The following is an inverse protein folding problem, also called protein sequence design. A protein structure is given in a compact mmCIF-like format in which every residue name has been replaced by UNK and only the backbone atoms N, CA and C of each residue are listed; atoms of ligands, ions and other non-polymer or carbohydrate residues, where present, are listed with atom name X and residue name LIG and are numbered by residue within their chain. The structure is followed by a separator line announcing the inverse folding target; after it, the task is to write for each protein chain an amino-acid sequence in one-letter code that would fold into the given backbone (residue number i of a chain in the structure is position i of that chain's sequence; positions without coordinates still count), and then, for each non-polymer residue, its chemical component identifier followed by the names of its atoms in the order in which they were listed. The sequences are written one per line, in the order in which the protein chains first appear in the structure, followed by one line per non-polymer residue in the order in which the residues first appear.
data_IF_840286661795
#
_entry.id   IF_840286661795
#
_cell.length_a   1.000
_cell.length_b   1.000
_cell.length_c   1.000
_cell.angle_alpha   90.00
_cell.angle_beta   90.00
_cell.angle_gamma   90.00
#
_symmetry.space_group_name_H-M   'P 1'
#
loop_
_entity.id
_entity.type
_entity.pdbx_description
1 polymer ?
#
# COMPACT_ATOMS: atom_id res chain seq x y z
N UNK A 1 -8.97 -3.64 1.39
CA UNK A 1 -8.46 -2.16 1.74
C UNK A 1 -8.19 -2.58 2.84
N UNK A 2 -8.90 -2.97 4.34
CA UNK A 2 -9.06 -2.48 5.53
C UNK A 2 -8.00 -3.70 6.15
N UNK A 3 -8.02 -4.76 5.62
CA UNK A 3 -7.05 -5.90 6.60
C UNK A 3 -5.53 -5.15 5.41
N UNK A 4 -5.31 -4.98 4.72
CA UNK A 4 -3.98 -4.46 3.65
C UNK A 4 -3.51 -3.18 4.45
N UNK A 5 -4.33 -2.04 4.99
CA UNK A 5 -4.18 -0.95 5.43
C UNK A 5 -3.81 -1.23 6.90
N UNK A 6 -4.16 -2.02 7.40
CA UNK A 6 -3.53 -2.74 8.95
C UNK A 6 -2.66 -3.22 8.85
N UNK A 7 -2.23 -3.78 8.14
CA UNK A 7 -0.89 -4.90 8.04
C UNK A 7 0.13 -3.45 7.29
N UNK A 8 0.08 -2.57 6.63
CA UNK A 8 0.82 -1.74 6.33
C UNK A 8 1.27 -0.59 7.68
N UNK A 9 0.60 -0.38 8.44
CA UNK A 9 0.82 0.68 10.10
C UNK A 9 1.12 -0.71 10.42
N UNK A 10 0.87 -1.78 10.49
CA UNK A 10 1.63 -2.96 11.67
C UNK A 10 3.38 -2.93 11.60
N UNK A 11 3.49 -2.92 9.73
CA UNK A 11 4.88 -2.71 9.63
C UNK A 11 5.39 -1.73 9.97
N UNK A 12 4.84 -0.77 9.41
CA UNK A 12 5.68 0.29 9.79
C UNK A 12 5.95 1.18 11.21
N UNK A 13 5.33 0.22 12.08
CA UNK A 13 5.75 0.04 13.42
C UNK A 13 7.02 -0.56 13.83
N UNK A 14 7.09 -1.55 13.33
CA UNK A 14 8.40 -2.60 13.40
C UNK A 14 9.64 -2.10 12.45
N UNK A 15 9.61 -1.20 11.59
CA UNK A 15 10.45 -0.30 10.72
C UNK A 15 10.76 0.72 12.07
N UNK A 16 9.83 1.41 12.64
CA UNK A 16 10.28 2.57 13.75
C UNK A 16 10.30 1.89 14.78
N UNK A 17 10.37 0.84 15.86
CA UNK A 17 11.06 -0.03 16.71
C UNK A 17 12.39 -0.36 16.57
N UNK A 18 13.01 -0.67 15.07
CA UNK A 18 14.20 -1.49 15.36
C UNK A 18 14.40 -1.29 14.02
N UNK A 19 14.96 0.06 13.87
CA UNK A 19 16.16 0.15 12.24
C UNK A 19 17.25 -0.63 11.87
N UNK A 20 17.64 -1.57 13.39
CA UNK A 20 19.14 -1.51 13.08
C UNK A 20 19.05 -3.40 12.99
N UNK A 21 17.91 -3.79 12.69
CA UNK A 21 18.01 -5.63 12.22
C UNK A 21 18.31 -5.83 11.18
N UNK A 22 19.01 -7.11 11.20
CA UNK A 22 19.57 -7.28 10.17
C UNK A 22 18.57 -7.65 8.41
N UNK A 23 19.20 -7.14 7.61
CA UNK A 23 18.13 -6.94 6.26
C UNK A 23 17.26 -8.47 5.81
N UNK A 24 17.75 -9.52 6.16
CA UNK A 24 17.29 -11.01 5.97
C UNK A 24 15.90 -10.69 6.38
N UNK A 25 15.65 -10.83 8.07
CA UNK A 25 15.07 -10.77 8.69
C UNK A 25 13.77 -9.88 8.20
N UNK A 26 14.23 -8.41 7.92
CA UNK A 26 12.91 -7.59 6.94
C UNK A 26 12.43 -8.14 6.03
N UNK A 27 13.05 -8.39 5.03
CA UNK A 27 13.09 -8.77 3.48
C UNK A 27 12.05 -9.81 3.65
N UNK A 28 12.01 -10.79 4.77
CA UNK A 28 11.28 -12.13 4.79
C UNK A 28 10.09 -11.91 5.09
N UNK A 29 9.75 -10.52 6.37
CA UNK A 29 8.55 -10.19 7.13
C UNK A 29 8.05 -9.21 5.46
N UNK A 30 8.52 -8.24 5.03
CA UNK A 30 7.81 -7.34 3.98
C UNK A 30 7.54 -8.75 2.88
N UNK A 31 8.37 -9.51 2.21
CA UNK A 31 8.05 -10.27 1.47
C UNK A 31 6.91 -11.24 1.64
N UNK A 32 6.61 -11.55 2.86
CA UNK A 32 5.46 -12.48 3.50
C UNK A 32 4.01 -11.72 3.05
N UNK A 33 4.29 -9.86 3.95
CA UNK A 33 3.41 -9.45 3.58
C UNK A 33 2.78 -8.80 2.50
N UNK A 34 3.81 -8.66 1.67
CA UNK A 34 3.64 -8.14 0.09
C UNK A 34 2.46 -9.32 -0.51
N UNK A 35 3.19 -10.81 -0.32
CA UNK A 35 2.95 -11.74 -0.85
C UNK A 35 1.30 -12.08 -0.23
N UNK A 36 0.92 -11.97 0.60
CA UNK A 36 -0.60 -11.82 1.41
C UNK A 36 -1.49 -11.05 0.27
N UNK A 37 -0.93 -10.19 0.24
CA UNK A 37 -1.48 -8.32 -0.02
C UNK A 37 -1.51 -8.61 -1.34
N UNK A 38 -0.74 -9.25 -2.51
CA UNK A 38 -0.96 -9.83 -3.46
C UNK A 38 -1.78 -10.53 -3.73
N UNK A 39 -2.15 -11.81 -2.90
CA UNK A 39 -2.98 -12.70 -2.82
C UNK A 39 -4.24 -12.51 -2.59
N UNK A 40 -4.71 -11.15 -1.78
CA UNK A 40 -5.76 -10.24 -1.70
C UNK A 40 -6.20 -9.64 -2.75
N UNK A 41 -5.09 -9.48 -3.44
CA UNK A 41 -5.62 -8.08 -4.67
C UNK A 41 -6.31 -9.26 -6.01
N UNK A 42 -5.46 -10.45 -6.00
CA UNK A 42 -5.91 -11.22 -7.11
C UNK A 42 -7.61 -12.06 -6.92
N UNK A 43 -7.48 -12.41 -5.48
CA UNK A 43 -8.87 -13.17 -4.79
C UNK A 43 -10.07 -12.06 -4.93
N UNK A 44 -9.80 -10.61 -4.63
CA UNK A 44 -10.44 -9.37 -4.94
C UNK A 44 -11.15 -9.45 -6.27
N UNK A 45 -9.81 -9.29 -7.20
CA UNK A 45 -10.66 -9.38 -8.85
C UNK A 45 -11.25 -10.63 -8.93
N UNK A 46 -11.05 -11.85 -8.48
CA UNK A 46 -11.73 -13.39 -8.77
C UNK A 46 -13.40 -12.96 -8.54
N UNK A 47 -13.39 -12.90 -7.16
CA UNK A 47 -14.36 -12.93 -6.53
C UNK A 47 -15.53 -12.02 -6.05
N UNK A 48 -15.03 -10.44 -7.19
CA UNK A 48 -15.99 -9.31 -7.42
C UNK A 48 -16.68 -10.01 -8.20
N UNK A 49 -18.00 -9.29 -8.10
CA UNK A 49 -19.07 -8.57 -9.17
C UNK A 49 -18.42 -8.43 -10.84
N UNK A 50 -19.23 -8.67 -11.52
CA UNK A 50 -18.59 -8.33 -13.01
C UNK A 50 -18.61 -6.79 -13.29
N UNK A 51 -19.23 -6.25 -12.56
CA UNK A 51 -19.64 -4.72 -12.77
C UNK A 51 -18.11 -3.83 -11.90
N UNK A 52 -17.92 -4.77 -10.41
CA UNK A 52 -16.97 -4.17 -9.97
C UNK A 52 -15.79 -4.76 -10.09
N UNK A 53 -15.41 -5.43 -11.18
CA UNK A 53 -13.74 -5.66 -11.60
C UNK A 53 -13.56 -4.90 -11.95
N UNK A 54 -11.77 -4.50 -11.25
CA UNK A 54 -10.62 -3.15 -11.34
C UNK A 54 -9.67 -4.22 -12.10
N UNK A 55 -9.28 -4.03 -13.40
CA UNK A 55 -8.30 -4.33 -13.83
C UNK A 55 -6.97 -4.11 -13.20
N UNK A 56 -6.88 -2.84 -12.73
CA UNK A 56 -6.09 -2.02 -11.55
C UNK A 56 -5.56 -3.53 -10.27
N UNK A 57 -6.54 -3.63 -9.39
CA UNK A 57 -6.33 -4.65 -8.83
C UNK A 57 -5.71 -6.02 -8.98
N UNK A 58 -5.87 -6.50 -10.08
CA UNK A 58 -5.25 -7.39 -10.64
C UNK A 58 -3.82 -7.36 -10.97
N UNK A 59 -3.78 -6.17 -11.88
CA UNK A 59 -2.19 -5.60 -12.48
C UNK A 59 -1.51 -5.39 -10.62
N UNK A 60 -2.12 -5.00 -10.07
CA UNK A 60 -1.27 -4.61 -8.90
C UNK A 60 -0.92 -6.05 -7.66
N UNK A 61 -2.04 -7.15 -7.84
CA UNK A 61 -1.66 -8.40 -7.07
C UNK A 61 -0.51 -8.94 -8.04
N UNK A 62 -0.89 -8.84 -9.20
CA UNK A 62 0.54 -9.40 -10.19
C UNK A 62 1.71 -8.95 -9.65
N UNK A 63 1.40 -8.19 -9.71
CA UNK A 63 2.96 -7.13 -9.79
C UNK A 63 3.80 -7.12 -7.39
N UNK A 64 2.65 -7.47 -6.94
CA UNK A 64 2.81 -7.92 -5.59
C UNK A 64 3.48 -9.16 -5.05
N UNK A 65 2.66 -9.89 -6.11
CA UNK A 65 3.46 -11.42 -6.02
C UNK A 65 4.91 -11.56 -6.90
N UNK A 66 4.86 -11.11 -8.05
CA UNK A 66 6.54 -11.17 -8.37
C UNK A 66 7.00 -10.40 -7.79
N UNK A 67 7.06 -9.35 -6.85
CA UNK A 67 7.56 -8.33 -5.81
C UNK A 67 7.97 -9.17 -4.44
N UNK A 68 6.89 -9.83 -3.82
CA UNK A 68 7.79 -10.81 -2.47
C UNK A 68 8.28 -11.77 -2.73
N UNK A 69 8.19 -12.63 -4.38
CA UNK A 69 8.80 -13.86 -4.84
C UNK A 69 10.09 -13.24 -4.69
N UNK A 70 10.64 -12.11 -5.11
CA UNK A 70 11.98 -11.49 -5.77
C UNK A 70 12.44 -11.72 -4.06
N UNK A 71 11.71 -11.01 -3.09
CA UNK A 71 12.14 -10.92 -2.00
C UNK A 71 12.16 -12.69 -0.89
N UNK A 72 11.76 -12.80 -1.05
CA UNK A 72 11.94 -14.03 -0.75
C UNK A 72 12.77 -15.14 -0.88
N UNK A 73 13.04 -15.43 -2.23
CA UNK A 73 13.99 -16.00 -2.85
C UNK A 73 15.02 -15.60 -3.54
N UNK A 74 15.34 -14.00 -3.85
CA UNK A 74 15.85 -13.53 -4.48
C UNK A 74 16.97 -12.82 -3.28
N UNK A 75 18.64 -13.15 -3.21
CA UNK A 75 19.52 -12.36 -2.80
C UNK A 75 19.51 -11.41 -2.50
N UNK A 76 19.06 -10.39 -2.26
CA UNK A 76 19.39 -9.07 -2.03
C UNK A 76 20.63 -8.50 -1.14
N UNK A 77 21.79 -8.67 -2.12
CA UNK A 77 23.32 -8.31 -1.43
C UNK A 77 23.56 -7.16 -0.83
N UNK A 78 22.52 -6.35 -0.88
CA UNK A 78 22.61 -4.59 -0.87
C UNK A 78 21.40 -3.89 -0.10
N UNK A 79 21.45 -3.26 0.83
CA UNK A 79 19.91 -2.48 1.77
C UNK A 79 19.64 -1.53 0.66
N UNK A 80 21.06 -1.05 -0.19
CA UNK A 80 20.26 0.14 -1.19
C UNK A 80 19.19 -0.83 -2.02
N UNK A 81 19.26 -1.42 -2.86
CA UNK A 81 18.71 -2.35 -3.33
C UNK A 81 17.58 -2.48 -3.31
N UNK A 82 17.50 -3.36 -1.73
CA UNK A 82 16.03 -3.86 -1.43
C UNK A 82 15.22 -2.13 -0.56
N UNK A 83 15.83 -1.40 -0.25
CA UNK A 83 14.98 -0.23 -0.25
C UNK A 83 14.65 0.41 -1.06
N UNK A 84 15.30 0.41 -2.40
CA UNK A 84 14.88 1.18 -3.76
C UNK A 84 13.11 0.10 -4.04
N UNK A 85 13.73 -0.97 -3.88
CA UNK A 85 12.46 -1.94 -4.68
C UNK A 85 11.14 -1.95 -3.44
N UNK A 86 11.67 -1.87 -2.18
CA UNK A 86 10.39 -1.42 -1.60
C UNK A 86 9.89 -0.30 -1.53
N UNK A 87 10.65 0.68 -2.18
CA UNK A 87 10.03 2.43 -2.50
C UNK A 87 8.96 2.15 -3.79
N UNK A 88 9.96 1.35 -4.25
CA UNK A 88 9.13 1.20 -5.63
C UNK A 88 8.02 0.58 -5.28
N UNK A 89 7.37 -0.54 -4.74
CA UNK A 89 6.19 -0.99 -4.46
C UNK A 89 5.14 0.15 -4.14
N UNK A 90 6.25 1.07 -2.82
CA UNK A 90 5.08 2.07 -2.20
C UNK A 90 4.56 3.19 -3.49
N UNK A 91 5.56 3.32 -4.04
CA UNK A 91 5.07 4.41 -5.73
C UNK A 91 3.85 4.20 -5.97
N UNK A 92 3.45 2.63 -6.42
CA UNK A 92 2.51 1.77 -7.04
C UNK A 92 1.41 1.82 -6.10
N UNK A 93 1.61 1.74 -4.53
CA UNK A 93 0.57 1.91 -4.11
C UNK A 93 0.02 3.21 -3.50
N UNK A 94 1.36 4.24 -3.65
CA UNK A 94 0.32 5.92 -3.55
C UNK A 94 -0.34 6.60 -4.87
N UNK A 95 0.03 5.55 -6.23
CA UNK A 95 -0.82 6.17 -7.18
C UNK A 95 -1.92 5.35 -7.17
N UNK A 96 -2.07 3.98 -6.35
CA UNK A 96 -3.39 3.44 -6.34
C UNK A 96 -4.23 4.31 -5.46
N UNK A 97 -3.61 4.63 -4.66
CA UNK A 97 -4.54 5.39 -3.14
C UNK A 97 -4.89 6.62 -3.97
N UNK A 98 -3.97 7.25 -4.56
CA UNK A 98 -4.13 9.07 -5.16
C UNK A 98 -5.33 8.19 -6.23
N UNK A 99 -5.22 7.78 -7.10
CA UNK A 99 -6.67 7.45 -8.02
C UNK A 99 -7.79 7.30 -7.65
N UNK A 100 -7.90 6.14 -6.76
CA UNK A 100 -9.08 5.99 -5.77
C UNK A 100 -9.64 7.20 -4.80
N UNK A 101 -8.68 7.96 -4.35
CA UNK A 101 -9.09 9.51 -3.51
C UNK A 101 -9.42 10.64 -4.71
N UNK A 102 -9.14 10.68 -6.21
CA UNK A 102 -9.55 11.59 -6.93
C UNK A 102 -10.82 11.01 -7.12
N UNK A 103 -11.67 9.46 -7.30
CA UNK A 103 -12.98 8.96 -7.83
C UNK A 103 -13.72 9.52 -6.56
N UNK A 104 -13.09 9.48 -5.15
CA UNK A 104 -14.18 9.34 -3.96
C UNK A 104 -14.11 11.10 -3.44
N UNK A 105 -13.45 11.84 -4.09
CA UNK A 105 -13.05 13.47 -3.80
C UNK A 105 -14.37 14.03 -3.23
N UNK A 106 -15.24 13.98 -3.76
CA UNK A 106 -16.75 14.54 -3.29
C UNK A 106 -17.30 13.83 -1.90
N UNK A 107 -16.88 12.80 -1.71
CA UNK A 107 -16.77 12.00 -0.48
C UNK A 107 -15.79 12.73 0.62
N UNK A 108 -14.68 12.90 0.01
CA UNK A 108 -13.46 12.62 1.28
C UNK A 108 -13.56 14.59 1.51
N UNK A 109 -13.38 14.69 3.02
CA UNK A 109 -12.73 15.54 2.95
C UNK A 109 -11.31 15.95 3.12
N UNK A 110 -10.81 16.59 2.78
CA UNK A 110 -8.54 16.44 2.34
C UNK A 110 -8.02 15.57 1.93
N UNK A 111 -8.97 14.85 0.48
CA UNK A 111 -8.44 14.02 -0.48
C UNK A 111 -7.11 14.48 -1.21
N UNK A 112 -6.70 15.55 -1.31
CA UNK A 112 -5.74 15.80 -1.41
C UNK A 112 -4.31 15.73 -0.83
N UNK A 113 -4.60 15.21 0.62
CA UNK A 113 -3.33 14.66 1.35
C UNK A 113 -2.99 13.53 0.61
N UNK A 114 -4.19 12.34 0.30
CA UNK A 114 -3.44 11.42 -0.39
C UNK A 114 -2.85 11.67 -1.70
N UNK A 115 -3.11 12.21 -2.47
CA UNK A 115 -2.35 12.84 -3.80
C UNK A 115 -0.90 13.13 -3.50
N UNK A 116 -0.50 13.54 -2.18
CA UNK A 116 0.64 13.98 -1.60
C UNK A 116 1.34 12.41 -2.00
N UNK A 117 1.20 11.21 -1.23
CA UNK A 117 1.69 10.26 -1.23
C UNK A 117 2.73 9.68 -2.29
N UNK A 118 2.16 9.77 -3.99
CA UNK A 118 3.21 9.44 -4.86
C UNK A 118 3.68 10.56 -4.65
N UNK A 119 4.38 11.95 -4.85
CA UNK A 119 5.37 12.57 -4.52
C UNK A 119 6.41 12.41 -3.46
N UNK A 120 5.58 12.01 -2.24
CA UNK A 120 6.41 11.78 -1.15
C UNK A 120 7.70 11.03 -1.30
N UNK A 121 6.57 9.65 -1.62
CA UNK A 121 7.29 8.42 -2.55
C UNK A 121 8.33 8.64 -3.24
N UNK A 122 8.40 9.05 -4.51
CA UNK A 122 9.46 9.54 -5.14
C UNK A 122 10.76 10.50 -4.67
N UNK A 123 10.24 11.12 -3.58
CA UNK A 123 11.45 12.24 -2.47
C UNK A 123 11.82 11.00 -1.78
N UNK A 124 11.11 10.20 -1.16
CA UNK A 124 12.32 8.73 -0.77
C UNK A 124 12.87 8.56 -1.39
N UNK A 125 12.79 7.98 -2.77
CA UNK A 125 13.57 7.14 -3.90
C UNK A 125 14.49 8.10 -4.15
N UNK A 126 14.36 9.09 -4.60
CA UNK A 126 15.35 9.64 -4.85
C UNK A 126 16.53 10.23 -3.91
N UNK A 127 16.21 10.30 -2.72
CA UNK A 127 17.00 10.75 -1.22
C UNK A 127 17.44 9.27 -1.02
N UNK A 128 17.11 8.27 -1.36
CA UNK A 128 17.75 6.42 -1.06
C UNK A 128 18.89 6.61 -2.19
N UNK A 129 18.49 7.17 -3.37
CA UNK A 129 19.33 6.76 -4.40
C UNK A 129 20.54 7.75 -5.18
N UNK A 130 20.14 8.97 -3.92
CA UNK A 130 21.72 9.83 -4.34
C UNK A 130 22.48 9.24 -3.19
N UNK A 131 22.57 8.41 -2.33
CA UNK A 131 23.17 8.42 -1.40
C UNK A 131 23.36 9.59 -0.55
N UNK A 132 22.66 10.27 -0.78
CA UNK A 132 22.89 11.72 0.69
C UNK A 132 22.73 11.44 1.94
N UNK A 133 22.29 10.10 2.47
CA UNK A 133 22.69 9.44 3.81
C UNK A 133 22.41 8.50 3.64
N UNK A 134 24.16 7.85 4.27
CA UNK A 134 24.60 6.86 4.48
C UNK A 134 24.43 6.13 5.40
N UNK A 135 23.37 6.68 6.71
CA UNK A 135 22.63 6.26 7.65
C UNK A 135 21.65 5.44 7.34
N UNK A 136 21.74 3.97 7.08
CA UNK A 136 20.49 2.53 7.34
C UNK A 136 19.19 3.30 8.08
N UNK A 137 19.76 3.46 9.20
CA UNK A 137 18.69 4.07 10.12
C UNK A 137 17.84 4.88 9.59
N UNK A 138 18.28 5.98 8.86
CA UNK A 138 17.27 6.81 8.03
C UNK A 138 16.68 6.15 6.87
N UNK A 139 17.25 5.75 6.11
CA UNK A 139 16.31 5.02 5.05
C UNK A 139 15.38 3.81 5.66
N UNK A 140 15.66 3.29 6.47
CA UNK A 140 14.55 2.84 7.39
C UNK A 140 13.36 3.46 8.13
N UNK A 141 13.46 4.16 8.39
CA UNK A 141 12.43 5.48 8.94
C UNK A 141 11.96 5.67 7.78
N UNK A 142 12.37 6.46 6.50
CA UNK A 142 11.67 6.92 5.51
C UNK A 142 10.72 6.26 5.60
N UNK A 143 11.07 4.73 5.49
CA UNK A 143 9.94 3.75 4.49
C UNK A 143 8.71 3.38 5.90
N UNK A 144 9.69 3.25 6.83
CA UNK A 144 8.70 3.14 7.38
C UNK A 144 7.47 4.58 7.99
N UNK A 145 8.15 5.50 7.71
CA UNK A 145 6.56 6.44 7.38
C UNK A 145 5.73 6.34 5.97
N UNK A 146 6.66 6.17 4.99
CA UNK A 146 5.44 5.38 3.84
C UNK A 146 4.54 4.64 3.98
N UNK A 147 5.04 3.74 4.48
CA UNK A 147 3.74 2.56 5.21
C UNK A 147 3.07 3.22 6.03
N UNK A 148 3.43 3.96 6.79
CA UNK A 148 2.32 4.24 7.99
C UNK A 148 1.60 5.37 7.06
N UNK A 149 1.71 5.96 6.43
CA UNK A 149 1.09 7.25 5.59
C UNK A 149 0.43 6.37 4.49
N UNK A 150 0.65 5.42 3.66
CA UNK A 150 -0.38 4.68 2.94
C UNK A 150 -1.22 4.03 3.35
N UNK A 151 -0.63 2.99 5.21
CA UNK A 151 -1.94 2.38 5.71
C UNK A 151 -2.70 3.52 6.23
N UNK A 152 -2.50 5.03 6.36
CA UNK A 152 -3.65 5.45 7.22
C UNK A 152 -4.59 5.50 5.74
N UNK A 153 -3.84 6.37 4.93
CA UNK A 153 -4.98 6.62 3.73
C UNK A 153 -5.71 5.70 3.18
N UNK A 154 -5.34 4.53 3.45
CA UNK A 154 -5.95 3.18 2.93
C UNK A 154 -6.98 2.85 3.94
N UNK A 155 -7.00 2.78 5.61
CA UNK A 155 -7.95 2.75 6.16
C UNK A 155 -8.81 3.88 6.03
N UNK A 156 -8.68 5.14 5.79
CA UNK A 156 -9.29 6.12 5.62
C UNK A 156 -10.27 6.14 4.55
N UNK A 157 -9.92 5.43 3.06
CA UNK A 157 -10.63 4.77 2.02
C UNK A 157 -11.13 4.08 1.89
N UNK A 158 -10.81 3.20 2.83
CA UNK A 158 -11.52 2.11 3.09
C UNK A 158 -12.78 2.55 3.64
N UNK A 159 -12.60 3.09 4.94
CA UNK A 159 -14.03 3.54 5.37
C UNK A 159 -14.72 4.13 4.96
N UNK A 160 -14.30 5.56 4.14
CA UNK A 160 -14.97 6.33 2.81
C UNK A 160 -16.05 5.64 1.96
N UNK A 161 -15.17 4.72 1.59
CA UNK A 161 -16.26 3.85 0.80
C UNK A 161 -17.04 2.74 0.98
N UNK A 162 -16.56 2.32 2.39
CA UNK A 162 -17.44 1.45 2.86
C UNK A 162 -18.88 2.36 2.86
N UNK A 163 -18.83 3.82 3.75
CA UNK A 163 -19.93 4.31 3.66
C UNK A 163 -20.84 4.68 2.55
N UNK A 164 -19.64 4.89 1.23
CA UNK A 164 -20.73 5.65 0.43
C UNK A 164 -21.90 3.95 -0.65
N UNK A 165 -21.34 2.97 -0.30
CA UNK A 165 -21.25 1.92 -0.72
C UNK A 165 -22.94 1.89 0.21
N UNK A 166 -22.89 1.61 1.53
CA UNK A 166 -23.47 1.82 2.65
C UNK A 166 -25.17 2.48 1.99
N UNK A 167 -24.67 3.60 1.48
CA UNK A 167 -25.84 5.19 1.51
C UNK A 167 -26.42 5.08 -0.01
N UNK A 168 -25.78 3.90 -0.77
CA UNK A 168 -26.19 3.52 -2.29
C UNK A 168 -27.11 2.15 -1.79
N UNK A 169 -26.96 1.45 -0.71
CA UNK A 169 -27.96 0.89 -0.29
C UNK A 169 -29.25 1.09 0.05
N UNK A 170 -29.55 2.08 0.82
CA UNK A 170 -30.51 2.98 1.71
C UNK A 170 -31.73 2.97 1.24
N UNK A 171 -31.67 3.42 -0.27
CA UNK A 171 -33.12 3.67 -0.88
C UNK A 171 -33.70 2.46 -1.62
N UNK A 172 -33.16 1.14 -1.86
CA UNK A 172 -33.69 0.30 -2.41
C UNK A 172 -34.52 -0.53 -1.55
N UNK A 173 -34.08 -0.39 -0.15
CA UNK A 173 -35.40 -0.80 1.36
C UNK A 173 -36.16 0.66 1.16
N UNK A 174 -35.80 1.09 1.02
CA UNK A 174 -37.35 1.96 0.89
C UNK A 174 -38.43 2.04 0.04
N UNK A 175 -38.58 1.34 -1.59
CA UNK A 175 -39.49 1.25 -2.25
C UNK A 175 -39.96 0.00 -1.95
N UNK A 176 -39.93 -1.15 -0.38
CA UNK A 176 -40.62 -1.89 -0.37
C UNK A 176 -41.33 -2.71 -1.20
N UNK A 177 -40.58 -3.11 -2.33
CA UNK A 177 -40.93 -4.53 -3.42
C UNK A 177 -41.04 -5.74 -2.55
N UNK A 178 -42.49 -5.68 -1.72
CA UNK A 178 -42.43 -7.42 -1.08
C UNK A 178 -42.87 -8.08 -2.62
#
# INVERSE_FOLDING_TARGET
MLVQSFLLVLLSIAFFIRPDRPLAGFQTLVGLLALLQGAIFILGYFFADPFDKSQAELILGIIMIAGSSYLLFGRTESQNKFSLFLSGIMLVNGFFYAAVSWDLRPEMKFWWITMLLPAFTLFVVFFIHTSLVQAISINYFLIGLQFFGCGIAGLKLALVSRRVVEDFKKPINRFGVK
#
